data_IF_387786433642
#
_entry.id   IF_387786433642
#
_cell.length_a   1.000
_cell.length_b   1.000
_cell.length_c   1.000
_cell.angle_alpha   90.00
_cell.angle_beta   90.00
_cell.angle_gamma   90.00
#
_symmetry.space_group_name_H-M   'P 1'
#
loop_
_entity.id
_entity.type
_entity.pdbx_description
1 polymer ?
#
# COMPACT_ATOMS: atom_id res chain seq x y z
N UNK A 1 2.89 -44.13 41.29
CA UNK A 1 2.15 -42.51 40.78
C UNK A 1 1.90 -42.53 39.68
N UNK A 2 0.70 -41.80 39.69
CA UNK A 2 -0.23 -41.69 38.50
C UNK A 2 0.83 -40.89 36.79
N UNK A 3 1.02 -41.75 35.81
CA UNK A 3 2.10 -41.17 34.82
C UNK A 3 0.94 -39.87 34.14
N UNK A 4 1.05 -38.74 34.08
CA UNK A 4 0.88 -37.58 33.34
C UNK A 4 1.17 -37.24 32.08
N UNK A 5 0.51 -36.81 31.22
CA UNK A 5 0.74 -36.67 29.61
C UNK A 5 1.66 -35.03 29.57
N UNK A 6 2.86 -34.99 29.16
CA UNK A 6 3.49 -34.21 29.22
C UNK A 6 3.75 -34.03 27.44
N UNK A 7 3.38 -32.30 27.27
CA UNK A 7 3.13 -32.31 25.84
C UNK A 7 4.38 -31.19 25.68
N UNK A 8 5.32 -31.27 24.94
CA UNK A 8 6.58 -30.33 24.84
C UNK A 8 6.28 -29.87 22.86
N UNK A 9 6.17 -28.89 22.96
CA UNK A 9 5.83 -28.02 21.48
C UNK A 9 7.42 -27.62 21.49
N UNK A 10 8.17 -27.93 20.16
CA UNK A 10 9.03 -27.79 19.73
C UNK A 10 8.71 -26.61 18.91
N UNK A 11 9.86 -25.28 18.81
CA UNK A 11 9.99 -24.04 18.71
C UNK A 11 10.15 -24.05 16.50
N UNK A 12 9.26 -23.72 16.21
CA UNK A 12 8.61 -23.64 15.04
C UNK A 12 10.09 -23.40 14.59
N UNK A 13 10.80 -23.47 13.91
CA UNK A 13 11.90 -23.09 12.92
C UNK A 13 11.12 -22.39 11.84
N UNK A 14 10.93 -20.89 12.04
CA UNK A 14 10.01 -20.19 11.25
C UNK A 14 10.13 -20.62 9.52
N UNK A 15 9.04 -21.00 8.86
CA UNK A 15 8.97 -21.36 7.86
C UNK A 15 8.78 -19.71 6.90
N UNK A 16 9.85 -18.98 6.18
CA UNK A 16 9.70 -17.80 6.01
C UNK A 16 9.19 -18.05 4.22
N UNK A 17 7.81 -17.27 4.16
CA UNK A 17 7.46 -17.22 2.32
C UNK A 17 8.31 -15.58 2.03
N UNK A 18 8.77 -15.84 0.78
CA UNK A 18 9.51 -15.28 0.41
C UNK A 18 8.79 -15.05 -0.70
N UNK A 19 8.71 -13.43 -1.15
CA UNK A 19 8.15 -12.98 -2.74
C UNK A 19 9.63 -12.44 -3.58
N UNK A 20 10.22 -12.96 -4.76
CA UNK A 20 10.72 -11.97 -5.35
C UNK A 20 10.19 -11.29 -6.95
N UNK A 21 10.03 -10.05 -7.01
CA UNK A 21 9.64 -9.21 -8.17
C UNK A 21 10.94 -8.19 -8.53
N UNK A 22 11.02 -8.92 -9.78
CA UNK A 22 11.58 -8.18 -10.96
C UNK A 22 11.19 -7.11 -11.56
N UNK A 23 11.94 -6.34 -11.66
CA UNK A 23 12.35 -4.90 -11.96
C UNK A 23 13.10 -4.14 -13.20
N UNK A 24 12.69 -4.36 -14.16
CA UNK A 24 13.69 -4.19 -15.22
C UNK A 24 14.97 -5.29 -15.26
N UNK A 25 16.49 -5.00 -14.08
CA UNK A 25 17.53 -5.47 -14.16
C UNK A 25 17.71 -5.51 -12.44
N UNK A 26 16.73 -5.32 -11.78
CA UNK A 26 17.10 -5.08 -10.39
C UNK A 26 15.71 -6.37 -9.85
N UNK A 27 15.75 -6.69 -8.63
CA UNK A 27 14.60 -7.67 -8.23
C UNK A 27 14.39 -6.89 -6.61
N UNK A 28 12.87 -7.02 -6.16
CA UNK A 28 12.72 -7.31 -5.09
C UNK A 28 12.86 -8.06 -4.35
N UNK A 29 13.26 -8.62 -2.98
CA UNK A 29 12.95 -9.70 -2.28
C UNK A 29 12.32 -9.46 -0.59
N UNK A 30 11.41 -9.87 -0.47
CA UNK A 30 10.13 -9.63 -0.15
C UNK A 30 9.91 -10.42 1.19
N UNK A 31 10.08 -10.65 2.39
CA UNK A 31 9.33 -11.73 3.39
C UNK A 31 7.76 -11.23 3.76
N UNK A 32 6.74 -12.41 3.99
CA UNK A 32 5.65 -11.95 4.18
C UNK A 32 5.44 -11.83 6.01
N UNK A 33 6.76 -12.58 6.43
CA UNK A 33 6.76 -12.93 7.87
C UNK A 33 7.27 -12.10 8.94
N UNK A 34 6.14 -11.68 9.83
CA UNK A 34 6.11 -10.98 11.03
C UNK A 34 6.83 -11.97 12.01
N UNK A 35 7.62 -11.13 12.87
CA UNK A 35 8.34 -11.60 14.13
C UNK A 35 7.39 -12.00 14.95
N UNK A 36 7.58 -13.03 15.95
CA UNK A 36 6.38 -13.78 17.01
C UNK A 36 5.62 -12.59 17.66
N UNK A 37 6.67 -11.59 17.96
CA UNK A 37 5.90 -11.07 19.01
C UNK A 37 5.28 -9.99 18.36
N UNK A 38 5.23 -9.90 17.11
CA UNK A 38 4.40 -8.60 15.97
C UNK A 38 3.39 -9.47 15.69
N UNK A 39 3.39 -10.73 15.51
CA UNK A 39 2.12 -11.77 15.10
C UNK A 39 0.60 -11.50 15.72
N UNK A 40 1.35 -11.62 17.14
CA UNK A 40 -0.33 -11.63 18.13
C UNK A 40 -1.50 -10.59 17.76
N UNK A 41 -0.88 -9.50 17.57
CA UNK A 41 -1.70 -8.22 17.21
C UNK A 41 -2.80 -8.44 15.88
N UNK A 42 -2.05 -9.18 14.72
CA UNK A 42 -2.82 -9.39 13.54
C UNK A 42 -4.22 -10.08 13.91
N UNK A 43 -4.36 -11.16 14.41
CA UNK A 43 -5.40 -12.07 14.36
C UNK A 43 -6.45 -11.28 15.24
N UNK A 44 -6.45 -9.90 15.40
CA UNK A 44 -7.48 -9.43 16.06
C UNK A 44 -8.41 -8.46 15.17
N UNK A 45 -8.06 -8.63 14.08
CA UNK A 45 -8.81 -7.97 13.07
C UNK A 45 -8.37 -7.96 11.00
N UNK A 46 -8.41 -7.15 10.64
CA UNK A 46 -8.19 -7.09 8.87
C UNK A 46 -6.88 -7.18 8.83
N UNK A 47 -5.64 -6.32 9.56
CA UNK A 47 -4.46 -6.52 9.15
C UNK A 47 -3.09 -7.59 8.55
N UNK A 48 -3.90 -8.94 8.69
CA UNK A 48 -3.89 -9.67 8.01
C UNK A 48 -3.53 -10.11 6.62
N UNK A 49 -4.18 -8.57 5.87
CA UNK A 49 -4.69 -8.47 4.79
C UNK A 49 -3.30 -7.51 3.99
N UNK A 50 -2.58 -6.78 4.70
CA UNK A 50 -1.39 -6.05 4.79
C UNK A 50 -0.25 -6.86 4.51
N UNK A 51 0.21 -8.25 4.79
CA UNK A 51 0.85 -9.51 4.44
C UNK A 51 1.13 -9.61 3.41
N UNK A 52 0.13 -9.55 2.51
CA UNK A 52 -0.41 -9.69 1.29
C UNK A 52 0.23 -8.85 -0.27
N UNK A 53 0.40 -9.73 -1.12
CA UNK A 53 0.23 -9.28 -2.36
C UNK A 53 -0.64 -9.07 -2.95
N UNK A 54 -1.45 -8.12 -3.08
CA UNK A 54 -2.10 -8.04 -4.25
C UNK A 54 -2.07 -7.61 -5.93
N UNK A 55 -2.97 -8.02 -6.68
CA UNK A 55 -2.93 -7.68 -8.12
C UNK A 55 -3.16 -6.80 -8.30
N UNK A 56 -3.57 -5.88 -7.12
CA UNK A 56 -3.75 -3.92 -7.58
C UNK A 56 -2.46 -3.72 -7.52
N UNK A 57 -1.63 -4.53 -6.42
CA UNK A 57 -0.38 -3.98 -6.42
C UNK A 57 0.35 -4.45 -7.74
N UNK A 58 0.68 -5.06 -8.12
CA UNK A 58 1.09 -5.70 -9.47
C UNK A 58 0.37 -4.77 -10.72
N UNK A 59 -0.81 -4.56 -10.93
CA UNK A 59 -0.94 -3.54 -12.00
C UNK A 59 -0.70 -1.74 -11.71
N UNK A 60 -0.63 -1.62 -10.20
CA UNK A 60 -0.16 -0.27 -9.99
C UNK A 60 1.35 -0.38 -10.35
N UNK A 61 2.00 -1.22 -10.29
CA UNK A 61 3.70 -1.22 -10.57
C UNK A 61 4.23 -1.11 -12.00
N UNK A 62 3.09 -2.03 -12.64
CA UNK A 62 3.46 -2.08 -14.37
C UNK A 62 2.96 -0.54 -14.79
N UNK A 63 2.31 0.21 -13.73
CA UNK A 63 1.67 1.51 -14.43
C UNK A 63 2.79 2.02 -14.41
N UNK A 64 3.34 2.11 -12.96
CA UNK A 64 4.60 3.35 -12.87
C UNK A 64 5.43 2.71 -13.76
N UNK A 65 6.12 1.62 -14.09
CA UNK A 65 6.96 1.05 -14.73
C UNK A 65 7.46 1.51 -16.27
N UNK A 66 5.68 1.45 -17.06
CA UNK A 66 5.22 1.79 -18.35
C UNK A 66 4.89 3.63 -18.83
N UNK A 67 4.17 4.00 -17.97
CA UNK A 67 3.51 5.00 -18.01
C UNK A 67 3.84 6.15 -17.44
N UNK A 68 4.73 5.81 -16.18
CA UNK A 68 4.82 7.53 -15.17
C UNK A 68 5.89 7.79 -15.13
N UNK A 69 6.52 8.95 -15.43
CA UNK A 69 8.32 9.59 -15.18
C UNK A 69 8.08 9.74 -13.77
N UNK A 70 9.11 9.03 -13.40
CA UNK A 70 9.27 8.99 -11.32
C UNK A 70 10.45 10.00 -11.50
N UNK A 71 10.98 10.15 -12.30
CA UNK A 71 12.49 11.29 -12.51
C UNK A 71 12.53 11.88 -11.50
N UNK A 72 13.52 12.11 -10.47
CA UNK A 72 13.15 12.85 -9.81
C UNK A 72 11.92 13.93 -8.49
N UNK A 73 10.93 12.49 -8.59
CA UNK A 73 9.94 13.08 -7.89
C UNK A 73 9.59 12.53 -6.53
N UNK A 74 8.82 13.27 -5.66
CA UNK A 74 8.88 12.47 -4.26
C UNK A 74 7.68 11.70 -4.60
N UNK A 75 7.89 10.73 -3.66
CA UNK A 75 6.54 9.65 -3.91
C UNK A 75 5.50 9.17 -2.34
N UNK A 76 4.79 9.59 -2.04
CA UNK A 76 3.83 8.74 -0.87
C UNK A 76 3.40 7.41 -0.88
N UNK A 77 3.23 6.59 -0.46
CA UNK A 77 2.23 5.38 -0.49
C UNK A 77 1.46 5.34 0.40
N UNK A 78 0.06 5.26 0.69
CA UNK A 78 -0.42 5.03 1.83
C UNK A 78 -1.17 3.43 1.17
N UNK A 79 -1.49 2.73 2.53
CA UNK A 79 -1.69 1.62 3.06
C UNK A 79 -0.73 0.42 2.45
N UNK A 80 0.46 0.35 2.43
CA UNK A 80 1.48 -0.04 1.26
C UNK A 80 1.30 -1.31 1.63
N UNK A 81 0.75 -1.77 2.90
CA UNK A 81 1.03 -3.52 3.63
C UNK A 81 2.67 -3.53 3.34
N UNK A 82 2.93 -4.49 2.40
CA UNK A 82 4.80 -5.16 2.05
C UNK A 82 5.62 -3.45 1.41
N UNK A 83 5.02 -2.97 0.74
CA UNK A 83 5.44 -1.75 0.05
C UNK A 83 5.59 -1.96 -1.22
N UNK A 84 4.92 -2.97 -1.84
CA UNK A 84 5.61 -3.11 -2.93
C UNK A 84 5.86 -1.39 -4.23
N UNK A 85 4.20 -1.06 -4.24
CA UNK A 85 4.27 -0.10 -5.35
C UNK A 85 5.72 1.12 -4.99
N UNK A 86 5.64 1.12 -4.08
CA UNK A 86 6.42 2.02 -3.29
C UNK A 86 7.87 1.67 -3.59
N UNK A 87 8.27 0.55 -3.56
CA UNK A 87 9.46 0.56 -3.47
C UNK A 87 9.82 0.45 -4.82
N UNK A 88 9.12 -0.33 -5.66
CA UNK A 88 9.01 0.19 -7.40
C UNK A 88 9.51 1.18 -7.73
N UNK A 89 8.67 2.54 -6.87
CA UNK A 89 8.83 3.56 -7.83
C UNK A 89 10.29 4.02 -7.20
N UNK A 90 11.07 4.21 -5.99
CA UNK A 90 12.19 4.10 -6.31
C UNK A 90 13.12 3.12 -6.87
N UNK A 91 12.75 2.01 -7.40
CA UNK A 91 13.60 1.33 -8.10
C UNK A 91 13.82 2.26 -9.84
N UNK A 92 12.77 2.89 -10.23
CA UNK A 92 11.92 3.60 -11.23
C UNK A 92 12.69 4.83 -11.33
N UNK A 93 13.54 5.55 -10.10
CA UNK A 93 13.94 6.85 -10.40
C UNK A 93 13.45 8.02 -9.36
N UNK A 94 12.39 7.66 -8.61
CA UNK A 94 11.90 8.51 -7.71
C UNK A 94 12.94 9.07 -6.88
N UNK A 95 12.83 9.97 -6.49
CA UNK A 95 14.31 11.10 -5.28
C UNK A 95 13.95 10.64 -3.94
N UNK A 96 12.67 10.54 -3.66
CA UNK A 96 12.21 10.35 -2.25
C UNK A 96 10.86 9.78 -1.67
N UNK A 97 10.96 8.88 -1.59
CA UNK A 97 9.77 7.70 -1.33
C UNK A 97 9.48 7.47 0.17
N UNK A 98 8.53 7.39 0.64
CA UNK A 98 7.78 7.77 2.02
C UNK A 98 6.61 6.86 1.83
N UNK A 99 7.18 5.22 2.43
CA UNK A 99 6.32 4.19 2.20
C UNK A 99 5.72 3.80 4.14
N UNK A 100 3.65 4.71 3.62
CA UNK A 100 3.31 4.44 4.87
C UNK A 100 2.33 3.03 5.12
N UNK A 101 2.28 2.70 6.04
CA UNK A 101 1.43 2.02 6.84
C UNK A 101 1.22 2.30 8.10
N UNK A 102 0.11 1.40 9.08
CA UNK A 102 -0.71 1.30 10.39
C UNK A 102 0.42 1.09 11.10
N UNK A 103 0.58 1.30 12.45
CA UNK A 103 1.87 1.07 13.26
C UNK A 103 2.15 -0.11 13.69
N UNK A 104 1.61 -1.11 13.41
CA UNK A 104 1.95 -2.75 13.51
C UNK A 104 2.35 -3.20 12.06
N UNK A 105 1.98 -2.68 11.22
CA UNK A 105 2.50 -3.16 9.97
C UNK A 105 4.15 -2.44 9.56
N UNK A 106 4.19 -1.24 10.04
CA UNK A 106 5.64 -0.96 10.02
C UNK A 106 6.76 -1.55 10.24
N UNK A 107 7.11 -2.21 11.11
CA UNK A 107 7.84 -3.09 11.47
C UNK A 107 8.49 -4.20 9.86
N UNK A 108 7.67 -4.67 9.33
CA UNK A 108 7.73 -5.77 8.57
C UNK A 108 8.12 -4.94 7.27
N UNK A 109 7.19 -3.64 7.03
CA UNK A 109 7.60 -2.90 5.97
C UNK A 109 9.29 -2.26 6.45
N UNK A 110 9.71 -2.18 7.02
CA UNK A 110 11.19 -1.62 7.09
C UNK A 110 11.83 -3.09 7.36
N UNK A 111 11.43 -3.57 7.42
CA UNK A 111 12.36 -5.13 6.89
C UNK A 111 12.42 -5.40 5.58
N UNK A 112 11.37 -5.34 4.91
CA UNK A 112 11.47 -5.47 3.46
C UNK A 112 12.38 -3.53 3.13
N UNK A 113 12.29 -2.89 3.05
CA UNK A 113 12.85 -1.74 2.85
C UNK A 113 13.98 -2.27 3.17
N UNK A 114 14.69 -2.49 4.50
CA UNK A 114 16.45 -2.80 4.76
C UNK A 114 17.05 -3.76 3.67
N UNK A 115 16.06 -4.62 3.04
CA UNK A 115 16.90 -5.87 2.67
C UNK A 115 17.10 -5.80 1.07
N UNK A 116 16.20 -4.25 0.75
CA UNK A 116 16.20 -4.33 -0.93
C UNK A 116 16.53 -3.01 -1.17
N UNK A 117 16.91 -1.74 -0.38
CA UNK A 117 18.00 -0.26 0.03
C UNK A 117 19.10 -0.47 0.64
N UNK A 118 19.90 -1.73 0.91
CA UNK A 118 20.98 -1.28 1.64
C UNK A 118 21.78 -0.27 1.33
N UNK A 119 21.94 0.24 -0.10
CA UNK A 119 22.45 0.91 -0.71
C UNK A 119 21.84 1.34 -1.93
N UNK A 120 21.88 3.02 -1.81
CA UNK A 120 20.73 3.51 -2.34
C UNK A 120 21.94 4.60 -2.92
N UNK A 121 21.66 5.13 -4.14
CA UNK A 121 22.08 5.99 -5.07
C UNK A 121 22.22 7.83 -3.90
N UNK A 122 23.16 8.16 -3.96
CA UNK A 122 23.43 9.74 -3.94
C UNK A 122 22.43 10.21 -3.73
N UNK A 123 21.53 10.76 -2.98
CA UNK A 123 20.52 11.70 -3.02
C UNK A 123 19.03 11.12 -3.40
N UNK A 124 19.00 9.72 -2.79
CA UNK A 124 17.60 9.34 -2.72
C UNK A 124 17.47 8.87 -1.49
N UNK A 125 16.25 8.30 -1.39
CA UNK A 125 15.94 7.86 0.02
C UNK A 125 14.52 7.04 -0.14
N UNK A 126 14.34 6.07 0.93
CA UNK A 126 13.64 5.30 0.68
C UNK A 126 13.05 5.17 2.39
N UNK A 127 12.09 5.42 2.80
CA UNK A 127 11.61 5.20 4.39
C UNK A 127 10.19 4.49 4.67
N UNK A 128 10.27 3.85 5.96
CA UNK A 128 8.64 3.41 6.04
C UNK A 128 8.58 4.55 7.19
N UNK A 129 7.44 4.68 7.64
CA UNK A 129 6.68 5.56 8.23
C UNK A 129 5.49 5.45 8.55
N UNK A 130 4.73 5.49 10.01
CA UNK A 130 3.53 5.29 10.38
C UNK A 130 2.70 6.41 10.25
N UNK A 131 1.11 6.07 9.40
CA UNK A 131 0.48 7.59 8.99
C UNK A 131 -0.99 6.31 8.86
N UNK A 132 -1.70 7.02 10.33
CA UNK A 132 -3.20 6.20 10.24
C UNK A 132 -4.08 7.07 9.43
N UNK A 133 -4.94 7.38 8.77
CA UNK A 133 -5.48 8.16 7.43
C UNK A 133 -6.54 9.01 8.72
N UNK A 134 -6.27 9.95 8.33
CA UNK A 134 -7.15 11.51 8.61
C UNK A 134 -6.68 12.62 7.96
N UNK A 135 -7.21 13.47 8.68
CA UNK A 135 -7.08 15.49 8.30
C UNK A 135 -5.50 15.66 9.36
N UNK A 136 -5.62 15.41 10.23
CA UNK A 136 -4.83 15.90 11.32
C UNK A 136 -3.50 15.08 11.22
N UNK A 137 -4.09 14.02 10.80
CA UNK A 137 -2.74 13.09 10.96
C UNK A 137 -2.02 12.85 9.78
N UNK A 138 -2.47 13.76 8.18
CA UNK A 138 -1.93 13.82 7.53
C UNK A 138 -1.21 15.32 7.18
N UNK A 139 -1.96 16.10 7.66
CA UNK A 139 -1.46 17.93 8.09
C UNK A 139 -0.14 17.61 8.42
N UNK A 140 -0.32 16.91 10.08
CA UNK A 140 1.41 16.88 10.76
C UNK A 140 2.17 15.92 10.43
N UNK A 141 2.21 15.40 9.07
CA UNK A 141 2.84 13.93 8.28
C UNK A 141 3.56 15.03 7.03
N UNK A 142 2.30 16.32 7.14
CA UNK A 142 3.61 17.03 5.59
C UNK A 142 3.96 17.71 6.30
N UNK A 143 3.94 18.54 7.80
CA UNK A 143 4.80 19.17 8.05
C UNK A 143 5.55 18.57 8.49
N UNK A 144 6.53 17.53 8.41
CA UNK A 144 7.62 16.63 8.85
C UNK A 144 7.55 16.25 7.61
N UNK A 145 7.25 15.31 6.68
CA UNK A 145 8.28 14.75 5.89
C UNK A 145 7.71 15.99 4.35
N UNK A 146 7.25 17.48 4.24
CA UNK A 146 6.98 18.28 3.63
C UNK A 146 5.67 17.53 2.12
N UNK A 147 5.54 18.05 0.87
CA UNK A 147 5.11 17.87 0.16
C UNK A 147 5.52 16.43 -1.00
N UNK A 148 4.68 16.08 -1.78
CA UNK A 148 4.36 14.98 -2.75
C UNK A 148 4.18 15.28 -3.96
N UNK A 149 4.65 14.72 -5.37
CA UNK A 149 4.40 15.26 -6.19
C UNK A 149 3.30 13.89 -6.85
N UNK A 150 3.59 12.62 -6.51
CA UNK A 150 2.64 11.24 -6.68
C UNK A 150 2.09 10.63 -5.11
N UNK A 151 0.95 10.18 -5.27
CA UNK A 151 0.64 9.77 -3.92
C UNK A 151 0.24 8.35 -4.43
N UNK A 152 0.56 7.46 -4.14
CA UNK A 152 -0.19 5.53 -4.56
C UNK A 152 -0.85 4.90 -3.37
N UNK A 153 -1.73 4.11 -3.94
CA UNK A 153 -2.71 3.40 -2.83
C UNK A 153 -3.10 2.41 -3.77
N UNK A 154 -3.26 1.12 -3.18
CA UNK A 154 -3.53 -0.29 -3.96
C UNK A 154 -4.26 -1.09 -3.03
N UNK A 155 -5.46 -1.58 -3.54
CA UNK A 155 -6.15 -2.34 -2.47
C UNK A 155 -6.95 -1.96 -1.01
N UNK A 156 -6.78 -0.23 -0.78
CA UNK A 156 -7.39 0.23 0.15
C UNK A 156 -8.67 0.03 0.62
N UNK A 157 -9.54 -0.17 -0.47
CA UNK A 157 -10.61 0.13 -0.63
C UNK A 157 -11.46 -1.50 -0.65
N UNK A 158 -12.10 -1.82 0.52
CA UNK A 158 -12.57 -2.51 0.61
C UNK A 158 -13.69 -2.96 1.87
N UNK A 159 -14.84 -2.13 1.72
CA UNK A 159 -15.82 -2.37 2.77
C UNK A 159 -15.95 -3.14 3.78
N UNK A 160 -16.01 -4.33 2.94
CA UNK A 160 -16.63 -5.68 4.01
C UNK A 160 -15.57 -6.07 5.15
N UNK A 161 -14.43 -5.72 4.64
CA UNK A 161 -12.75 -6.12 5.48
C UNK A 161 -12.83 -4.81 6.53
N UNK A 162 -12.55 -3.23 5.94
CA UNK A 162 -12.17 -1.91 6.64
C UNK A 162 -13.32 -1.39 6.91
N UNK A 163 -14.87 -1.80 6.44
CA UNK A 163 -15.69 -0.73 6.91
C UNK A 163 -15.64 0.64 5.91
N UNK A 164 -16.18 2.02 6.50
CA UNK A 164 -15.89 3.36 5.68
C UNK A 164 -14.69 3.67 5.81
N UNK A 165 -13.70 2.98 6.01
CA UNK A 165 -12.12 3.33 5.87
C UNK A 165 -11.77 4.13 5.34
N UNK A 166 -12.11 4.26 4.08
CA UNK A 166 -12.11 4.54 2.59
C UNK A 166 -12.71 6.37 2.32
N UNK A 167 -12.99 6.66 3.66
CA UNK A 167 -13.62 8.01 3.80
C UNK A 167 -11.94 8.61 4.17
N UNK A 168 -11.71 7.97 5.01
CA UNK A 168 -10.45 8.59 5.86
C UNK A 168 -9.23 8.88 4.95
N UNK A 169 -9.25 7.37 4.06
CA UNK A 169 -8.23 7.80 3.35
C UNK A 169 -8.41 8.94 1.91
N UNK A 170 -9.75 9.18 1.92
CA UNK A 170 -10.02 10.34 0.88
C UNK A 170 -9.51 11.75 1.27
N UNK A 171 -9.96 11.55 2.62
CA UNK A 171 -9.77 13.04 3.62
C UNK A 171 -7.86 12.95 3.14
N UNK A 172 -7.15 11.74 4.02
CA UNK A 172 -5.81 12.23 3.86
C UNK A 172 -5.34 12.40 2.50
N UNK A 173 -5.43 12.06 1.29
CA UNK A 173 -5.34 11.98 -0.07
C UNK A 173 -5.64 13.36 -0.56
N UNK A 174 -6.73 14.81 -0.17
CA UNK A 174 -7.25 15.56 0.25
C UNK A 174 -6.18 16.35 0.73
N UNK A 175 -5.99 16.57 1.77
CA UNK A 175 -4.94 16.80 2.61
C UNK A 175 -3.80 17.34 1.49
N UNK A 176 -2.80 16.06 0.87
CA UNK A 176 -1.85 15.76 0.46
C UNK A 176 -1.70 16.54 -0.97
N UNK A 177 -3.14 16.88 -1.61
CA UNK A 177 -3.24 17.25 -3.10
C UNK A 177 -3.21 18.60 -2.63
N UNK A 178 -3.64 18.88 -1.48
CA UNK A 178 -3.72 20.55 -1.29
C UNK A 178 -2.38 21.34 -0.62
N UNK A 179 -1.43 20.51 -0.04
CA UNK A 179 -0.07 20.70 -0.20
C UNK A 179 0.60 20.84 -0.84
N UNK A 180 0.45 20.18 -2.16
CA UNK A 180 0.91 20.06 -3.51
C UNK A 180 -0.38 20.14 -4.90
N UNK A 181 -0.63 21.16 -5.69
CA UNK A 181 -2.04 21.37 -6.20
C UNK A 181 -1.79 20.41 -7.44
N UNK A 182 -0.22 20.36 -7.74
CA UNK A 182 0.15 19.26 -8.69
C UNK A 182 0.23 18.30 -8.75
N UNK A 183 -0.11 17.60 -7.51
CA UNK A 183 0.49 16.31 -7.07
C UNK A 183 -0.93 15.11 -7.70
N UNK A 184 -0.19 14.06 -7.90
CA UNK A 184 -1.29 13.40 -8.49
C UNK A 184 -1.25 11.82 -7.66
N UNK A 185 -3.16 11.71 -7.73
CA UNK A 185 -2.89 10.19 -7.01
C UNK A 185 -2.96 9.37 -7.55
N UNK A 186 -2.74 8.16 -7.46
CA UNK A 186 -2.74 7.02 -8.60
C UNK A 186 -3.47 5.97 -7.56
N UNK A 187 -4.45 5.41 -7.72
CA UNK A 187 -4.94 4.44 -7.02
C UNK A 187 -5.61 3.14 -8.22
N UNK A 188 -5.19 1.82 -7.49
CA UNK A 188 -5.43 0.76 -7.93
C UNK A 188 -6.24 -0.13 -6.97
N UNK A 189 -7.04 -0.63 -7.41
CA UNK A 189 -8.37 -1.35 -6.78
C UNK A 189 -8.88 -2.25 -7.55
N UNK A 190 -9.41 -3.54 -6.96
CA UNK A 190 -10.13 -4.43 -7.45
C UNK A 190 -11.75 -4.55 -7.39
N UNK A 191 -12.65 -4.69 -8.24
CA UNK A 191 -14.09 -4.35 -8.07
C UNK A 191 -14.32 -6.25 -7.74
N UNK A 192 -15.23 -5.25 -6.69
CA UNK A 192 -15.90 -6.50 -5.86
C UNK A 192 -17.45 -6.58 -5.81
N UNK A 193 -18.20 -7.41 -5.31
CA UNK A 193 -19.49 -7.47 -5.01
C UNK A 193 -19.57 -6.45 -3.35
N UNK A 194 -20.47 -5.41 -3.26
CA UNK A 194 -20.61 -4.32 -2.58
C UNK A 194 -19.33 -3.41 -2.25
N UNK A 195 -17.74 -3.38 -3.07
CA UNK A 195 -16.63 -3.19 -2.14
C UNK A 195 -16.49 -1.56 -1.54
N UNK A 196 -17.65 -0.86 -2.14
CA UNK A 196 -17.39 0.38 -1.65
C UNK A 196 -16.54 1.42 -2.38
N UNK A 197 -16.14 1.31 -3.61
CA UNK A 197 -15.51 1.55 -4.41
C UNK A 197 -16.16 3.09 -5.33
N UNK A 198 -17.40 2.66 -4.89
CA UNK A 198 -18.78 3.75 -6.24
C UNK A 198 -18.41 4.91 -4.92
N UNK A 199 -19.06 4.70 -3.99
CA UNK A 199 -19.38 5.43 -2.58
C UNK A 199 -17.63 6.53 -2.06
N UNK A 200 -16.81 5.75 -2.68
CA UNK A 200 -15.48 6.59 -2.30
C UNK A 200 -15.29 7.19 -3.38
N UNK A 201 -16.06 7.18 -4.66
CA UNK A 201 -15.40 7.48 -5.76
C UNK A 201 -16.91 8.62 -5.52
N UNK A 202 -18.14 8.77 -5.20
CA UNK A 202 -18.96 9.30 -5.11
C UNK A 202 -18.36 10.82 -3.71
N UNK A 203 -17.64 10.33 -2.68
CA UNK A 203 -17.46 10.84 -1.73
C UNK A 203 -16.26 12.08 -1.76
N UNK A 204 -15.54 11.68 -2.91
CA UNK A 204 -14.59 12.14 -3.43
C UNK A 204 -14.23 13.79 -3.77
N UNK A 205 -16.01 13.36 -4.61
CA UNK A 205 -16.78 14.74 -4.90
C UNK A 205 -17.28 15.57 -3.92
N UNK A 206 -18.07 15.27 -3.30
CA UNK A 206 -19.10 15.31 -2.36
C UNK A 206 -18.59 16.23 -0.84
N UNK A 207 -17.34 15.45 -0.79
CA UNK A 207 -16.44 15.69 0.83
C UNK A 207 -14.98 16.07 0.50
N UNK A 208 -14.71 15.97 -0.54
CA UNK A 208 -13.32 16.60 -1.03
C UNK A 208 -13.42 17.75 -2.32
N UNK A 209 -12.27 18.33 -2.41
CA UNK A 209 -12.39 19.06 -3.06
C UNK A 209 -11.42 18.29 -4.39
N UNK A 210 -11.17 17.07 -4.62
CA UNK A 210 -10.43 15.71 -5.52
C UNK A 210 -11.43 15.47 -6.78
N UNK A 211 -11.20 14.88 -7.65
CA UNK A 211 -11.53 14.19 -8.55
C UNK A 211 -10.97 12.90 -9.28
N UNK A 212 -11.56 12.00 -9.23
CA UNK A 212 -11.21 10.59 -9.90
C UNK A 212 -11.36 10.52 -11.47
N UNK A 213 -10.24 10.36 -12.01
CA UNK A 213 -10.54 9.92 -13.89
C UNK A 213 -10.78 8.64 -13.54
N UNK A 214 -11.31 7.63 -14.32
CA UNK A 214 -10.51 6.31 -14.47
C UNK A 214 -9.25 6.34 -15.80
N UNK A 215 -8.79 5.57 -15.30
CA UNK A 215 -7.50 5.43 -16.14
C UNK A 215 -7.38 4.21 -17.31
N UNK A 216 -7.79 3.33 -16.35
CA UNK A 216 -7.80 1.23 -17.45
C UNK A 216 -8.45 0.74 -16.48
N UNK A 217 -9.43 -0.04 -17.05
CA UNK A 217 -10.02 -1.41 -16.31
C UNK A 217 -8.52 -2.71 -17.19
N UNK A 218 -9.03 -3.99 -15.94
CA UNK A 218 -8.29 -4.51 -16.36
C UNK A 218 -9.12 -5.57 -16.11
N UNK A 219 -9.43 -6.73 -17.25
CA UNK A 219 -10.12 -7.94 -16.55
C UNK A 219 -9.81 -8.85 -15.72
N UNK A 220 -10.27 -9.35 -14.92
CA UNK A 220 -9.37 -10.28 -14.08
C UNK A 220 -9.74 -11.85 -15.24
N UNK A 221 -8.46 -12.69 -15.46
CA UNK A 221 -8.42 -13.58 -16.02
C UNK A 221 -9.10 -14.85 -15.26
N UNK A 222 -8.39 -15.27 -14.18
CA UNK A 222 -8.46 -16.22 -13.30
C UNK A 222 -8.90 -15.80 -11.92
N UNK A 223 -9.09 -16.26 -11.15
CA UNK A 223 -9.04 -16.01 -9.63
C UNK A 223 -8.09 -17.18 -9.04
N UNK A 224 -7.58 -16.09 -7.63
CA UNK A 224 -5.89 -16.59 -7.09
C UNK A 224 -6.32 -17.14 -6.56
N UNK A 225 -7.64 -17.47 -5.56
CA UNK A 225 -8.11 -18.42 -4.86
C UNK A 225 -9.42 -19.22 -4.86
N UNK A 226 -9.53 -20.32 -4.16
CA UNK A 226 -11.91 -20.38 -3.88
C UNK A 226 -11.94 -19.49 -3.17
N UNK A 227 -13.28 -18.96 -3.80
CA UNK A 227 -13.85 -17.59 -3.43
C UNK A 227 -13.36 -16.34 -3.41
N UNK A 228 -12.26 -16.07 -4.55
CA UNK A 228 -12.28 -14.98 -5.00
C UNK A 228 -12.92 -14.55 -6.05
N UNK A 229 -14.03 -13.76 -5.97
CA UNK A 229 -15.47 -13.39 -6.16
C UNK A 229 -14.84 -11.88 -7.14
N UNK A 230 -13.26 -11.55 -7.31
CA UNK A 230 -12.95 -10.08 -8.38
C UNK A 230 -13.53 -10.36 -9.96
N UNK A 231 -13.93 -8.85 -9.92
CA UNK A 231 -14.95 -8.83 -11.42
C UNK A 231 -13.40 -8.30 -11.82
N UNK A 232 -12.87 -7.19 -11.95
CA UNK A 232 -11.41 -7.00 -12.70
C UNK A 232 -10.37 -5.67 -11.54
N UNK A 233 -10.00 -5.19 -12.34
CA UNK A 233 -8.61 -4.05 -11.61
C UNK A 233 -9.10 -2.96 -12.00
N UNK A 234 -9.66 -1.55 -11.31
CA UNK A 234 -9.22 -0.39 -12.06
C UNK A 234 -7.98 0.32 -11.61
N UNK A 235 -7.69 1.50 -12.53
CA UNK A 235 -6.81 2.20 -12.41
C UNK A 235 -7.09 3.69 -12.51
N UNK A 236 -7.40 4.32 -10.98
CA UNK A 236 -7.53 5.79 -11.52
C UNK A 236 -6.93 6.50 -10.90
N UNK A 237 -6.51 7.75 -11.16
CA UNK A 237 -6.10 9.07 -11.51
C UNK A 237 -7.06 10.03 -10.83
N UNK A 238 -6.48 10.26 -9.58
CA UNK A 238 -7.31 11.77 -8.87
C UNK A 238 -6.03 12.74 -8.49
N UNK A 239 -6.83 14.12 -9.10
CA UNK A 239 -6.30 15.23 -8.94
C UNK A 239 -6.98 16.30 -8.08
N UNK A 240 -6.69 17.05 -7.37
CA UNK A 240 -7.28 18.25 -7.23
C UNK A 240 -8.56 19.23 -8.21
N UNK A 241 -9.64 19.33 -7.82
CA UNK A 241 -10.22 19.87 -8.62
C UNK A 241 -10.00 21.28 -9.03
N UNK A 242 -10.22 21.93 -10.38
CA UNK A 242 -9.69 23.13 -11.04
C UNK A 242 -11.20 24.02 -10.58
#
# INVERSE_FOLDING_TARGET
MAESIVVKVDPVKVCEERIRIGVRDKELDLTLLLDEDELAPLFAGAAWAGTLVWDAAIVLSNFLLNDVDLTAKRVIELGAGIGVPGMVASLLGAKDVVITEQPELVPLLRTNIRRNFQTIDAGRSVAAAALSWDRAAATAFCDTFGTFDIVLSCDCIYQPLYGESWRALALTMDVLCHRNPACVVLVSVERRHEDGIDDFLAFLTTDTNLRAALHRTIPKKEPRMLGDEGIGLELYRITLAQ
#
